data_IF_920051479533
#
_entry.id   IF_920051479533
#
_cell.length_a   1.000
_cell.length_b   1.000
_cell.length_c   1.000
_cell.angle_alpha   90.00
_cell.angle_beta   90.00
_cell.angle_gamma   90.00
#
_symmetry.space_group_name_H-M   'P 1'
#
loop_
_entity.id
_entity.type
_entity.pdbx_description
1 polymer ?
#
# COMPACT_ATOMS: atom_id res chain seq x y z
N UNK A 1 8.24 -34.99 -35.66
CA UNK A 1 8.81 -33.99 -34.93
C UNK A 1 8.04 -33.40 -34.55
N UNK A 2 7.47 -33.28 -32.83
CA UNK A 2 6.41 -32.67 -32.60
C UNK A 2 6.46 -31.46 -32.52
N UNK A 3 5.84 -30.66 -33.39
CA UNK A 3 5.81 -28.86 -33.27
C UNK A 3 4.72 -28.41 -32.30
N UNK A 4 5.63 -27.63 -30.98
CA UNK A 4 4.80 -27.00 -29.95
C UNK A 4 4.76 -25.90 -30.51
N UNK A 5 4.47 -25.11 -31.43
CA UNK A 5 4.59 -23.55 -31.49
C UNK A 5 2.60 -23.62 -30.88
N UNK A 6 1.83 -24.69 -31.43
CA UNK A 6 0.32 -24.22 -31.17
C UNK A 6 0.08 -23.97 -29.69
N UNK A 7 0.50 -24.95 -29.03
CA UNK A 7 0.58 -24.91 -27.47
C UNK A 7 0.95 -23.50 -26.92
N UNK A 8 2.07 -23.45 -27.36
CA UNK A 8 3.08 -22.18 -27.03
C UNK A 8 2.32 -20.93 -27.07
N UNK A 9 1.84 -20.76 -28.40
CA UNK A 9 1.04 -19.49 -28.51
C UNK A 9 -0.18 -19.26 -27.50
N UNK A 10 -1.25 -20.58 -27.07
CA UNK A 10 -2.29 -20.60 -26.33
C UNK A 10 -1.92 -20.30 -25.17
N UNK A 11 -0.87 -20.73 -24.27
CA UNK A 11 -0.05 -20.78 -23.20
C UNK A 11 0.14 -19.04 -23.42
N UNK A 12 1.14 -18.71 -24.37
CA UNK A 12 1.40 -17.05 -24.00
C UNK A 12 -0.28 -16.00 -23.80
N UNK A 13 -0.90 -16.64 -24.65
CA UNK A 13 -2.11 -15.92 -24.78
C UNK A 13 -3.29 -15.80 -23.14
N UNK A 14 -3.28 -16.93 -22.49
CA UNK A 14 -3.57 -17.30 -21.71
C UNK A 14 -3.15 -16.63 -20.61
N UNK A 15 -1.51 -16.52 -20.32
CA UNK A 15 -0.93 -15.71 -19.32
C UNK A 15 -1.35 -14.34 -19.75
N UNK A 16 -0.93 -13.55 -21.12
CA UNK A 16 -1.80 -12.22 -21.11
C UNK A 16 -3.01 -12.36 -20.59
N UNK A 17 -4.37 -13.13 -20.82
CA UNK A 17 -5.26 -12.54 -20.27
C UNK A 17 -5.08 -12.37 -18.92
N UNK A 18 -4.79 -13.14 -18.32
CA UNK A 18 -4.60 -13.20 -16.31
C UNK A 18 -3.49 -12.11 -16.19
N UNK A 19 -2.52 -11.10 -16.73
CA UNK A 19 -2.06 -10.00 -16.70
C UNK A 19 -2.84 -8.75 -16.83
N UNK A 20 -4.03 -9.05 -17.94
CA UNK A 20 -4.30 -8.21 -18.52
C UNK A 20 -5.73 -7.42 -16.68
N UNK A 21 -5.89 -8.98 -16.72
CA UNK A 21 -7.14 -8.79 -15.43
C UNK A 21 -6.35 -8.18 -14.16
N UNK A 22 -5.26 -8.40 -13.91
CA UNK A 22 -4.37 -7.62 -12.74
C UNK A 22 -4.39 -6.55 -13.01
N UNK A 23 -4.02 -5.91 -14.20
CA UNK A 23 -3.83 -4.53 -14.56
C UNK A 23 -5.35 -3.78 -14.25
N UNK A 24 -6.59 -4.46 -14.74
CA UNK A 24 -7.85 -4.21 -14.35
C UNK A 24 -7.92 -3.45 -12.68
N UNK A 25 -7.62 -4.58 -11.97
CA UNK A 25 -7.59 -4.41 -10.79
C UNK A 25 -6.68 -3.52 -9.94
N UNK A 26 -5.45 -3.04 -10.49
CA UNK A 26 -4.69 -2.09 -10.16
C UNK A 26 -5.06 -1.08 -10.46
N UNK A 27 -5.95 -1.04 -11.60
CA UNK A 27 -6.38 0.18 -12.28
C UNK A 27 -7.54 0.95 -11.74
N UNK A 28 -8.22 0.00 -11.04
CA UNK A 28 -9.13 0.07 -10.12
C UNK A 28 -8.75 0.30 -8.47
N UNK A 29 -8.04 0.12 -7.94
CA UNK A 29 -7.45 0.72 -6.68
C UNK A 29 -6.90 1.79 -7.20
N UNK A 30 -6.47 2.41 -7.93
CA UNK A 30 -5.94 3.40 -8.78
C UNK A 30 -6.70 4.57 -8.25
N UNK A 31 -7.69 4.14 -9.00
CA UNK A 31 -9.10 5.18 -8.93
C UNK A 31 -9.51 5.28 -7.57
N UNK A 32 -9.58 4.59 -6.24
CA UNK A 32 -10.28 4.37 -5.64
C UNK A 32 -9.53 4.55 -3.84
N UNK A 33 -8.46 4.39 -3.96
CA UNK A 33 -7.08 4.83 -3.54
C UNK A 33 -7.38 5.85 -2.42
N UNK A 34 -7.49 5.59 -1.26
CA UNK A 34 -8.13 6.95 -0.29
C UNK A 34 -9.46 7.54 -0.31
N UNK A 35 -9.95 7.07 -1.42
CA UNK A 35 -11.36 7.49 -1.62
C UNK A 35 -11.97 8.18 -0.38
N UNK A 36 -11.90 6.98 0.74
CA UNK A 36 -12.61 7.58 2.11
C UNK A 36 -12.19 8.74 2.92
N UNK A 37 -11.09 9.04 2.52
CA UNK A 37 -11.01 10.28 3.32
C UNK A 37 -11.58 11.93 2.69
N UNK A 38 -12.05 11.46 1.63
CA UNK A 38 -13.25 12.47 1.02
C UNK A 38 -14.51 12.76 1.37
N UNK A 39 -14.80 11.85 2.15
CA UNK A 39 -16.02 11.79 2.62
C UNK A 39 -16.27 11.72 3.99
N UNK A 40 -17.17 12.08 5.23
CA UNK A 40 -17.55 11.95 6.42
C UNK A 40 -17.63 10.31 6.45
N UNK A 41 -17.26 9.71 8.10
CA UNK A 41 -16.88 10.50 9.05
C UNK A 41 -15.15 11.15 8.66
N UNK A 42 -14.47 10.74 7.41
CA UNK A 42 -13.02 10.63 7.72
C UNK A 42 -12.33 11.95 7.62
N UNK A 43 -13.01 13.17 6.16
CA UNK A 43 -12.93 14.04 5.89
C UNK A 43 -12.35 15.16 6.92
N UNK A 44 -13.06 15.52 7.82
CA UNK A 44 -12.82 16.77 8.73
C UNK A 44 -12.30 16.44 9.66
N UNK A 45 -11.79 14.87 10.35
CA UNK A 45 -10.95 14.51 10.83
C UNK A 45 -9.62 14.76 10.05
N UNK A 46 -9.57 14.16 9.02
CA UNK A 46 -7.76 13.99 8.12
C UNK A 46 -8.42 15.90 7.75
N UNK A 47 -9.04 17.02 7.67
CA UNK A 47 -8.46 18.36 7.38
C UNK A 47 -8.26 18.31 8.14
N UNK A 48 -8.24 18.52 9.46
CA UNK A 48 -8.01 19.11 10.80
C UNK A 48 -6.56 18.99 11.09
N UNK A 49 -6.42 17.64 11.28
CA UNK A 49 -5.18 17.21 11.17
C UNK A 49 -4.26 17.14 10.17
N UNK A 50 -3.91 17.04 8.84
CA UNK A 50 -2.68 16.18 8.07
C UNK A 50 -2.21 17.62 8.37
N UNK A 51 -2.40 18.93 8.18
CA UNK A 51 -1.82 20.28 8.57
C UNK A 51 -0.96 19.86 9.66
N UNK A 52 -1.21 19.35 10.89
CA UNK A 52 -0.24 19.22 12.06
C UNK A 52 0.77 18.29 11.56
N UNK A 53 0.64 17.31 11.14
CA UNK A 53 1.57 15.90 10.84
C UNK A 53 2.53 16.64 9.87
N UNK A 54 2.26 17.41 8.86
CA UNK A 54 3.08 18.05 8.13
C UNK A 54 4.40 18.64 8.64
N UNK A 55 4.22 18.99 10.08
CA UNK A 55 5.20 20.19 10.26
C UNK A 55 5.94 18.98 11.49
N UNK A 56 5.20 17.75 11.21
CA UNK A 56 5.99 16.67 12.92
C UNK A 56 7.04 15.83 11.94
N UNK A 57 8.22 15.41 12.74
CA UNK A 57 8.47 14.16 11.94
C UNK A 57 7.96 13.15 12.18
N UNK A 58 7.79 11.77 11.08
CA UNK A 58 7.71 10.63 10.74
C UNK A 58 7.71 9.76 12.17
N UNK A 59 7.16 9.53 12.73
CA UNK A 59 7.22 8.23 13.97
C UNK A 59 7.94 8.81 15.23
N UNK A 60 7.89 10.30 15.20
CA UNK A 60 8.29 10.95 16.61
C UNK A 60 7.28 10.50 17.70
N UNK A 61 7.06 10.94 18.92
CA UNK A 61 6.68 10.99 19.97
C UNK A 61 5.40 11.71 19.35
N UNK A 62 5.36 13.25 19.66
CA UNK A 62 4.37 13.60 18.98
C UNK A 62 3.33 13.51 17.67
N UNK A 63 3.59 12.62 16.64
CA UNK A 63 3.38 12.29 15.69
C UNK A 63 2.34 11.16 16.28
N UNK A 64 2.96 10.38 16.82
CA UNK A 64 2.10 9.15 17.64
C UNK A 64 0.77 9.82 17.99
N UNK A 65 1.03 10.34 19.54
CA UNK A 65 -0.14 11.47 19.70
C UNK A 65 -0.76 12.00 19.28
N UNK A 66 -0.64 13.15 17.80
CA UNK A 66 -1.57 13.27 16.52
C UNK A 66 -2.16 12.64 16.11
N UNK A 67 -1.45 11.05 15.64
CA UNK A 67 -2.19 9.95 15.36
C UNK A 67 -3.13 9.26 16.30
N UNK A 68 -3.18 9.15 17.52
CA UNK A 68 -4.02 8.69 18.26
C UNK A 68 -5.03 9.54 18.73
N UNK A 69 -5.19 10.85 18.53
CA UNK A 69 -6.39 11.86 18.09
C UNK A 69 -6.92 11.74 17.14
N UNK A 70 -6.78 11.29 16.20
CA UNK A 70 -7.30 10.38 15.28
C UNK A 70 -8.25 9.35 15.03
N UNK A 71 -8.41 8.22 16.30
CA UNK A 71 -8.35 7.02 16.42
C UNK A 71 -9.50 6.98 15.49
N UNK A 72 -10.81 7.19 15.66
CA UNK A 72 -12.25 6.85 14.94
C UNK A 72 -11.85 6.73 13.59
N UNK A 73 -11.15 8.12 12.62
CA UNK A 73 -11.05 8.11 11.70
C UNK A 73 -10.29 7.39 11.28
N UNK A 74 -9.28 6.92 11.75
CA UNK A 74 -8.10 5.78 11.43
C UNK A 74 -8.78 4.28 11.58
N UNK A 75 -9.67 3.88 12.33
CA UNK A 75 -10.25 2.68 12.43
C UNK A 75 -10.97 2.77 11.48
N UNK A 76 -12.05 3.61 11.05
CA UNK A 76 -13.16 3.46 9.56
C UNK A 76 -11.98 3.51 8.38
N UNK A 77 -10.96 4.27 8.33
CA UNK A 77 -9.94 4.06 6.97
C UNK A 77 -9.75 2.92 7.10
N UNK A 78 -8.90 1.85 8.28
CA UNK A 78 -8.67 0.72 7.57
C UNK A 78 -9.76 -0.48 7.78
N UNK A 79 -10.39 -0.24 8.20
CA UNK A 79 -12.02 -1.03 7.47
C UNK A 79 -12.30 -1.09 6.34
N UNK A 80 -12.22 0.43 5.74
CA UNK A 80 -12.69 0.54 4.12
C UNK A 80 -11.25 0.74 3.46
N UNK A 81 -10.03 0.55 4.07
CA UNK A 81 -9.01 0.76 2.41
C UNK A 81 -8.46 -0.84 2.99
N UNK A 82 -7.97 -1.57 1.90
CA UNK A 82 -7.58 -3.03 2.24
C UNK A 82 -5.68 -2.67 1.68
N UNK A 83 -5.32 -2.08 1.36
CA UNK A 83 -3.71 -1.69 1.47
C UNK A 83 -3.11 -1.69 2.61
N UNK A 84 -4.02 -1.28 3.79
CA UNK A 84 -3.49 -1.57 5.05
C UNK A 84 -3.65 -3.13 5.77
N UNK A 85 -2.47 -3.36 6.20
CA UNK A 85 -2.32 -4.73 6.84
C UNK A 85 -3.31 -4.21 8.09
N UNK A 86 -3.79 -3.02 9.12
CA UNK A 86 -4.81 -3.48 9.86
C UNK A 86 -6.50 -3.74 9.67
N UNK A 87 -6.44 -3.63 8.00
CA UNK A 87 -7.61 -4.07 7.63
C UNK A 87 -7.99 -5.19 8.04
N UNK A 88 -7.02 -6.33 7.83
CA UNK A 88 -7.18 -8.02 7.88
C UNK A 88 -6.73 -8.28 9.63
N UNK A 89 -7.82 -8.99 9.85
CA UNK A 89 -7.29 -10.41 11.29
C UNK A 89 -5.37 -10.35 11.34
N UNK A 90 -5.29 -11.09 10.65
CA UNK A 90 -3.80 -11.61 10.48
C UNK A 90 -3.04 -11.04 9.65
N UNK A 91 -3.13 -9.23 9.67
CA UNK A 91 -2.53 -8.02 8.50
C UNK A 91 -1.84 -8.77 7.74
N UNK A 92 -0.10 -8.32 7.36
CA UNK A 92 -0.06 -8.62 5.66
C UNK A 92 -0.26 -10.12 5.25
N UNK A 93 -0.45 -11.60 6.26
CA UNK A 93 -0.49 -12.65 6.08
C UNK A 93 -2.16 -13.18 5.25
N UNK A 94 -3.09 -11.98 5.33
CA UNK A 94 -4.25 -12.25 4.38
C UNK A 94 -4.63 -10.99 3.50
N UNK A 95 -3.45 -10.24 3.01
CA UNK A 95 -3.48 -9.54 1.59
C UNK A 95 -2.90 -10.35 0.72
N UNK A 96 -3.77 -9.75 -0.49
CA UNK A 96 -3.46 -10.42 -1.46
C UNK A 96 -2.52 -9.49 -1.85
N UNK A 97 -1.29 -10.11 -3.64
CA UNK A 97 -0.51 -9.15 -4.43
C UNK A 97 -0.95 -7.93 -4.71
N UNK A 98 -2.62 -7.36 -5.47
CA UNK A 98 -2.73 -6.70 -5.20
C UNK A 98 -2.80 -5.47 -3.81
N UNK A 99 -3.52 -5.96 -2.76
CA UNK A 99 -3.23 -5.04 -1.68
C UNK A 99 -2.02 -4.58 -1.52
N UNK A 100 -0.60 -5.98 -1.25
CA UNK A 100 0.53 -5.33 -1.07
C UNK A 100 1.08 -3.97 -2.00
N UNK A 101 0.92 -4.42 -3.05
CA UNK A 101 1.41 -3.61 -4.23
C UNK A 101 1.06 -1.80 -4.07
N UNK A 102 -0.63 -1.83 -3.51
CA UNK A 102 -0.99 -0.40 -3.58
C UNK A 102 0.00 -0.02 -2.00
N UNK A 103 -0.37 -0.76 -1.59
CA UNK A 103 0.23 -0.67 -0.27
C UNK A 103 1.85 -0.17 -0.34
N UNK A 104 2.70 -0.74 -1.15
CA UNK A 104 4.09 -0.79 -1.66
C UNK A 104 4.30 1.07 -2.04
N UNK A 105 3.13 1.16 -2.58
CA UNK A 105 2.84 2.77 -3.58
C UNK A 105 2.40 3.43 -2.71
N UNK A 106 1.31 3.40 -1.72
CA UNK A 106 1.40 4.38 -1.09
C UNK A 106 2.31 4.74 -0.02
N UNK A 107 3.28 3.98 0.65
CA UNK A 107 4.39 4.09 1.33
C UNK A 107 5.73 5.05 0.69
N UNK A 108 6.00 4.86 -1.33
CA UNK A 108 6.18 5.75 -2.09
C UNK A 108 6.08 6.55 -1.80
N UNK A 109 4.14 7.00 -1.92
CA UNK A 109 4.16 8.45 -2.36
C UNK A 109 4.21 9.09 -0.76
N UNK A 110 4.14 8.57 -0.07
CA UNK A 110 4.02 9.27 1.57
C UNK A 110 5.40 9.60 1.77
N UNK A 111 6.50 8.74 1.17
CA UNK A 111 8.22 9.23 1.11
C UNK A 111 8.36 10.43 0.41
N UNK A 112 7.76 10.77 -0.45
CA UNK A 112 8.13 11.77 -1.43
C UNK A 112 7.76 13.23 -0.73
N UNK A 113 6.49 13.01 0.46
CA UNK A 113 6.52 14.21 0.55
C UNK A 113 6.70 15.25 1.45
N UNK A 114 8.28 14.97 1.97
CA UNK A 114 9.30 15.23 2.87
C UNK A 114 10.23 15.34 1.94
N UNK A 115 11.34 16.38 1.94
CA UNK A 115 12.66 16.60 1.18
C UNK A 115 13.23 15.50 1.57
N UNK A 116 13.51 15.19 2.59
CA UNK A 116 14.30 14.11 3.29
C UNK A 116 13.42 12.52 3.25
N UNK A 117 12.96 12.76 2.63
CA UNK A 117 11.82 11.60 2.79
C UNK A 117 12.64 10.05 1.69
N UNK A 118 12.66 9.09 2.74
CA UNK A 118 13.70 7.68 1.79
C UNK A 118 12.55 6.38 1.91
N UNK A 119 12.53 5.69 0.93
CA UNK A 119 11.51 4.72 0.75
C UNK A 119 11.70 3.45 1.51
N UNK A 120 13.02 3.58 1.87
CA UNK A 120 14.02 2.18 1.86
C UNK A 120 14.30 2.77 3.56
N UNK A 121 13.66 3.82 4.31
CA UNK A 121 13.79 3.88 5.62
C UNK A 121 12.28 3.39 6.02
N UNK A 122 11.24 3.70 5.31
CA UNK A 122 9.85 3.62 5.38
C UNK A 122 9.75 1.86 5.78
N UNK A 123 10.76 1.09 4.13
CA UNK A 123 10.49 -0.57 4.12
C UNK A 123 11.20 -0.60 5.85
N UNK A 124 11.89 -0.54 6.14
CA UNK A 124 12.35 -0.77 7.63
C UNK A 124 11.69 -0.86 8.74
N UNK A 125 11.22 0.54 8.75
CA UNK A 125 10.11 0.53 10.06
C UNK A 125 8.91 -0.25 9.50
N UNK A 126 7.84 -0.20 8.40
CA UNK A 126 6.99 -1.20 8.13
C UNK A 126 7.65 -2.50 8.46
N UNK A 127 9.28 -2.95 7.89
CA UNK A 127 9.35 -4.53 8.34
C UNK A 127 8.85 -5.08 9.69
N UNK A 128 9.06 -4.39 10.32
CA UNK A 128 9.37 -4.25 12.31
C UNK A 128 8.02 -3.69 12.46
N UNK A 129 7.46 -2.77 12.17
CA UNK A 129 5.85 -2.71 12.48
C UNK A 129 4.67 -4.29 11.89
N UNK A 130 4.92 -4.45 10.73
CA UNK A 130 4.11 -5.17 10.90
C UNK A 130 4.69 -7.04 10.98
N UNK A 131 5.53 -7.04 10.96
CA UNK A 131 6.47 -8.41 11.06
C UNK A 131 6.34 -8.95 9.65
N UNK A 132 7.28 -8.10 8.71
CA UNK A 132 7.13 -8.53 7.04
C UNK A 132 8.53 -9.28 7.43
N UNK A 133 8.07 -10.80 6.91
CA UNK A 133 9.60 -11.58 6.67
C UNK A 133 10.26 -11.32 5.74
N UNK A 134 11.33 -11.88 5.80
CA UNK A 134 12.85 -11.03 4.88
C UNK A 134 12.51 -11.85 3.43
N UNK A 135 12.00 -12.78 2.91
CA UNK A 135 11.72 -13.48 1.57
C UNK A 135 10.70 -11.92 0.75
N UNK A 136 9.26 -11.51 1.50
CA UNK A 136 8.54 -10.21 1.15
C UNK A 136 9.68 -9.06 1.16
N UNK A 137 9.97 -8.84 2.74
CA UNK A 137 11.08 -7.76 2.54
C UNK A 137 11.87 -7.47 1.54
N UNK A 138 12.68 -8.26 1.10
CA UNK A 138 13.35 -8.52 -0.39
C UNK A 138 12.76 -8.19 -2.17
N UNK A 139 11.33 -8.95 -2.14
CA UNK A 139 10.48 -8.94 -2.92
C UNK A 139 9.98 -7.03 -3.06
N UNK A 140 9.59 -6.61 -1.98
CA UNK A 140 9.29 -4.85 -2.11
C UNK A 140 10.55 -4.35 -2.33
N UNK A 141 11.92 -4.53 -1.84
CA UNK A 141 12.90 -3.54 -2.26
C UNK A 141 13.00 -3.90 -3.66
N UNK A 142 13.67 -5.41 -4.16
CA UNK A 142 13.44 -5.80 -5.21
C UNK A 142 12.21 -4.81 -6.59
N UNK A 143 10.64 -4.38 -6.15
CA UNK A 143 9.99 -3.65 -6.70
C UNK A 143 10.48 -2.13 -6.37
N UNK A 144 10.39 -1.48 -5.47
CA UNK A 144 10.48 -0.26 -5.53
C UNK A 144 11.97 0.60 -6.58
N UNK A 145 12.71 -0.68 -6.52
CA UNK A 145 14.27 -0.05 -7.58
C UNK A 145 13.80 -0.57 -8.87
N UNK A 146 12.23 -0.55 -9.38
CA UNK A 146 11.70 -0.29 -10.56
C UNK A 146 11.24 1.07 -10.69
N UNK A 147 10.99 1.95 -9.54
CA UNK A 147 10.22 3.39 -9.85
C UNK A 147 11.12 4.24 -9.69
#
# INVERSE_FOLDING_TARGET
MYDSTYDTRKHINRVGLYLAIFQGFLSNRADLHDASKLLPPEKETFDRVTPLLNDLTYGSDEYKETLASMQGALQHHYANNRHHPEHFEHGINDMNLIDVLEMLCDWKAASERHSDGDIYKSLEINRKRFGISDQLYQILKNTVDML
#
